data_IF_065612169906
#
_entry.id   IF_065612169906
#
_cell.length_a   1.000
_cell.length_b   1.000
_cell.length_c   1.000
_cell.angle_alpha   90.00
_cell.angle_beta   90.00
_cell.angle_gamma   90.00
#
_symmetry.space_group_name_H-M   'P 1'
#
loop_
_entity.id
_entity.type
_entity.pdbx_description
1 polymer ?
#
# COMPACT_ATOMS: atom_id res chain seq x y z
N UNK A 1 -6.10 5.67 -5.51
CA UNK A 1 -4.37 5.04 -5.11
C UNK A 1 -4.67 3.93 -4.21
N UNK A 2 -4.95 3.39 -3.02
CA UNK A 2 -4.62 1.93 -2.92
C UNK A 2 -5.00 1.22 -3.45
N UNK A 3 -6.48 0.96 -3.44
CA UNK A 3 -6.87 0.37 -4.51
C UNK A 3 -6.47 0.06 -5.57
N UNK A 4 -6.01 0.65 -6.22
CA UNK A 4 -5.57 1.12 -8.03
C UNK A 4 -4.01 0.55 -7.62
N UNK A 5 -3.25 0.68 -6.85
CA UNK A 5 -1.64 0.29 -6.46
C UNK A 5 -1.98 -1.51 -6.17
N UNK A 6 -2.79 -2.04 -5.60
CA UNK A 6 -3.23 -3.13 -4.39
C UNK A 6 -3.24 -4.33 -6.31
N UNK A 7 -4.32 -3.53 -6.93
CA UNK A 7 -4.97 -4.05 -8.63
C UNK A 7 -3.70 -4.39 -9.44
N UNK A 8 -3.24 -3.10 -9.74
CA UNK A 8 -1.67 -2.88 -10.35
C UNK A 8 -0.55 -4.37 -10.05
N UNK A 9 -0.20 -4.28 -8.38
CA UNK A 9 0.21 -5.48 -8.23
C UNK A 9 0.09 -6.77 -8.09
N UNK A 10 -1.61 -6.68 -7.67
CA UNK A 10 -2.33 -8.65 -8.43
C UNK A 10 -1.70 -8.17 -9.69
N UNK A 11 -1.87 -7.67 -10.64
CA UNK A 11 -2.02 -7.66 -12.31
C UNK A 11 -0.88 -8.56 -12.33
N UNK A 12 0.56 -8.21 -11.95
CA UNK A 12 1.92 -9.05 -11.91
C UNK A 12 2.17 -9.20 -10.91
N UNK A 13 1.86 -9.85 -10.17
CA UNK A 13 1.86 -11.09 -9.44
C UNK A 13 2.55 -10.51 -8.25
N UNK A 14 2.27 -9.40 -8.10
CA UNK A 14 3.51 -8.78 -6.99
C UNK A 14 2.56 -9.26 -5.50
N UNK A 15 2.23 -10.34 -4.81
CA UNK A 15 0.93 -10.61 -4.15
C UNK A 15 1.04 -10.24 -2.80
N UNK A 16 2.26 -10.37 -2.20
CA UNK A 16 2.46 -9.34 -0.50
C UNK A 16 2.38 -8.43 -0.64
N UNK A 17 2.61 -7.38 -1.41
CA UNK A 17 2.34 -5.92 -1.82
C UNK A 17 1.16 -5.70 -2.43
N UNK A 18 0.53 -6.52 -3.16
CA UNK A 18 -1.32 -5.92 -3.57
C UNK A 18 -1.68 -6.51 -2.13
N UNK A 19 -1.34 -7.85 -1.45
CA UNK A 19 -2.62 -7.72 -0.08
C UNK A 19 -2.22 -6.41 0.66
N UNK A 20 -0.92 -5.69 1.02
CA UNK A 20 -0.42 -4.72 1.64
C UNK A 20 -1.56 -3.82 1.60
N UNK A 21 -1.62 -3.34 0.27
CA UNK A 21 -2.48 -2.24 -0.52
C UNK A 21 -3.72 -2.44 -0.54
N UNK A 22 -4.23 -3.80 -0.45
CA UNK A 22 -6.00 -4.04 -1.02
C UNK A 22 -6.28 -3.97 0.87
N UNK A 23 -5.67 -5.06 1.71
CA UNK A 23 -6.08 -4.36 3.11
C UNK A 23 -6.53 -2.93 3.65
N UNK A 24 -4.88 -2.32 3.05
CA UNK A 24 -5.23 -1.11 3.63
C UNK A 24 -6.21 -0.38 2.91
N UNK A 25 -7.16 -0.66 1.68
CA UNK A 25 -7.51 -0.21 0.86
C UNK A 25 -9.39 -0.32 1.70
N UNK A 26 -9.20 -1.64 2.34
CA UNK A 26 -10.69 -2.03 3.18
C UNK A 26 -10.70 -1.28 4.37
N UNK A 27 -9.40 -1.23 5.23
CA UNK A 27 -9.52 -0.60 6.09
C UNK A 27 -10.01 1.07 6.00
N UNK A 28 -9.61 1.79 4.90
CA UNK A 28 -9.74 2.99 4.59
C UNK A 28 -11.48 3.36 4.12
N UNK A 29 -12.21 2.00 3.80
CA UNK A 29 -13.59 2.03 2.92
C UNK A 29 -14.20 2.06 4.57
N UNK A 30 -13.90 1.07 5.47
CA UNK A 30 -14.16 1.09 6.61
C UNK A 30 -14.30 2.43 7.83
N UNK A 31 -13.22 3.10 7.71
CA UNK A 31 -12.95 3.97 8.52
C UNK A 31 -13.41 4.91 7.67
N UNK A 32 -14.24 5.37 6.36
CA UNK A 32 -14.75 6.45 5.90
C UNK A 32 -16.18 6.14 6.12
N UNK A 33 -17.20 5.11 6.38
CA UNK A 33 -18.00 4.84 6.59
C UNK A 33 -18.42 5.05 8.29
N UNK A 34 -17.30 4.98 9.00
CA UNK A 34 -17.31 5.28 10.56
C UNK A 34 -17.29 6.43 10.88
N UNK A 35 -16.35 7.24 9.55
CA UNK A 35 -15.94 8.57 10.16
C UNK A 35 -14.92 9.20 11.49
N UNK A 36 -14.30 8.09 10.92
CA UNK A 36 -12.78 8.12 12.11
C UNK A 36 -11.84 7.35 11.50
N UNK A 37 -10.86 7.58 11.85
CA UNK A 37 -9.01 6.98 11.67
C UNK A 37 -9.05 6.05 12.69
N UNK A 38 -9.29 6.29 14.20
CA UNK A 38 -9.00 5.56 15.35
C UNK A 38 -8.63 4.39 15.18
N UNK A 39 -9.18 3.82 14.41
CA UNK A 39 -9.18 1.78 14.35
C UNK A 39 -7.95 1.48 13.40
N UNK A 40 -7.70 2.84 12.39
CA UNK A 40 -6.40 1.98 11.42
C UNK A 40 -5.22 1.96 12.12
N UNK A 41 -4.68 0.51 12.02
CA UNK A 41 -3.03 0.22 12.34
C UNK A 41 -1.81 0.86 11.45
N UNK A 42 -1.00 1.72 11.24
CA UNK A 42 -0.29 1.85 10.58
C UNK A 42 0.98 1.42 10.19
N UNK A 43 1.27 0.35 11.35
CA UNK A 43 2.70 -0.33 11.46
C UNK A 43 2.98 -0.93 9.98
N UNK A 44 2.37 -1.35 9.21
CA UNK A 44 3.20 -1.17 7.83
C UNK A 44 3.66 -0.48 6.93
N UNK A 45 3.52 0.80 7.51
CA UNK A 45 3.60 1.78 6.27
C UNK A 45 4.63 3.36 7.51
N UNK A 46 4.93 2.61 8.71
CA UNK A 46 5.80 3.03 9.37
C UNK A 46 7.79 3.48 9.15
N UNK A 47 7.90 2.30 8.62
CA UNK A 47 9.81 2.53 8.00
C UNK A 47 9.30 2.97 5.89
N UNK A 48 8.12 3.63 5.47
CA UNK A 48 7.96 4.45 4.10
C UNK A 48 7.35 5.74 3.92
N UNK A 49 8.02 6.28 3.02
CA UNK A 49 7.28 7.70 3.05
C UNK A 49 5.70 7.66 2.09
N UNK A 50 5.04 6.85 2.50
CA UNK A 50 3.59 6.97 2.30
C UNK A 50 3.22 7.43 3.12
N UNK A 51 2.12 8.30 3.44
CA UNK A 51 1.45 9.56 4.05
C UNK A 51 0.39 8.42 4.72
N UNK A 52 0.45 8.69 5.83
CA UNK A 52 -0.95 7.97 7.06
C UNK A 52 -1.87 8.82 7.57
N UNK A 53 -1.48 9.90 7.68
CA UNK A 53 -1.79 10.92 8.58
C UNK A 53 -3.16 11.86 7.40
N UNK A 54 -3.84 11.55 6.76
CA UNK A 54 -4.72 12.09 5.56
C UNK A 54 -5.82 12.28 5.95
N UNK A 55 -6.72 13.47 5.84
CA UNK A 55 -7.54 13.82 5.98
C UNK A 55 -8.70 12.73 5.42
N UNK A 56 -9.77 12.46 5.90
CA UNK A 56 -10.93 11.30 5.27
C UNK A 56 -11.43 11.96 4.44
N UNK A 57 -11.93 11.70 3.07
CA UNK A 57 -12.85 11.84 2.61
C UNK A 57 -14.49 11.87 2.60
N UNK A 58 -15.66 12.55 2.74
CA UNK A 58 -16.68 11.97 2.67
C UNK A 58 -17.55 10.69 2.64
N UNK A 59 -16.70 10.18 0.70
CA UNK A 59 -17.28 9.02 0.61
C UNK A 59 -16.05 8.50 0.09
N UNK A 60 -15.98 6.79 -0.39
CA UNK A 60 -14.97 6.41 -1.06
C UNK A 60 -15.24 6.72 -2.79
N UNK A 61 -14.49 6.82 -3.46
CA UNK A 61 -14.38 7.49 -4.68
C UNK A 61 -14.54 5.57 -5.72
N UNK A 62 -14.31 4.56 -5.02
CA UNK A 62 -14.47 3.50 -5.92
C UNK A 62 -15.93 2.58 -5.51
N UNK A 63 -16.25 2.21 -6.65
CA UNK A 63 -17.36 1.82 -6.59
C UNK A 63 -17.47 0.26 -6.04
N UNK A 64 -19.14 0.07 -5.66
CA UNK A 64 -19.41 -0.93 -4.70
C UNK A 64 -18.70 -2.52 -5.10
N UNK A 65 -18.75 -2.68 -6.53
CA UNK A 65 -18.98 -4.22 -7.05
C UNK A 65 -17.08 -4.37 -7.03
N UNK A 66 -16.52 -3.25 -7.16
CA UNK A 66 -14.99 -3.19 -7.10
C UNK A 66 -14.29 -3.16 -5.51
N UNK A 67 -15.50 -2.99 -4.62
CA UNK A 67 -14.74 -3.29 -3.17
C UNK A 67 -14.87 -4.61 -2.80
N UNK A 68 -15.90 -5.08 -3.03
CA UNK A 68 -16.36 -6.20 -3.09
C UNK A 68 -15.21 -7.46 -4.15
N UNK A 69 -14.93 -7.75 -5.05
CA UNK A 69 -13.90 -8.04 -5.80
C UNK A 69 -12.60 -7.67 -5.25
N UNK A 70 -12.26 -6.65 -4.74
CA UNK A 70 -10.94 -6.92 -3.35
C UNK A 70 -10.81 -7.11 -2.33
N UNK A 71 -12.58 -7.40 -1.65
CA UNK A 71 -12.66 -8.15 -0.64
C UNK A 71 -12.74 -9.64 -0.78
N UNK A 72 -13.24 -10.32 -1.76
CA UNK A 72 -13.14 -11.55 -1.88
C UNK A 72 -11.49 -12.12 -2.00
N UNK A 73 -10.90 -10.95 -2.73
CA UNK A 73 -9.64 -11.55 -3.25
C UNK A 73 -8.71 -11.70 -2.03
N UNK A 74 -8.63 -10.99 -0.72
CA UNK A 74 -7.99 -10.58 -0.18
C UNK A 74 -8.24 -11.41 1.33
N UNK A 75 -9.55 -11.79 1.41
CA UNK A 75 -9.89 -13.09 2.22
C UNK A 75 -9.78 -14.67 1.48
N UNK A 76 -9.48 -14.81 0.28
CA UNK A 76 -8.85 -15.90 -0.33
C UNK A 76 -7.25 -16.32 0.01
N UNK A 77 -6.78 -14.79 -0.06
CA UNK A 77 -5.34 -15.01 0.17
C UNK A 77 -5.22 -15.07 1.65
N UNK A 78 -5.95 -14.37 2.24
CA UNK A 78 -5.53 -14.96 3.68
C UNK A 78 -6.08 -16.11 4.01
N UNK A 79 -7.13 -16.67 3.78
CA UNK A 79 -7.40 -18.30 4.03
C UNK A 79 -6.52 -19.19 3.48
N UNK A 80 -5.94 -18.95 2.07
CA UNK A 80 -4.64 -19.86 1.68
C UNK A 80 -3.37 -19.73 2.50
N UNK A 81 -3.09 -18.79 3.24
CA UNK A 81 -1.51 -18.34 3.88
C UNK A 81 -0.77 -18.02 2.76
N UNK A 82 -1.33 -17.62 2.14
CA UNK A 82 -0.07 -17.80 0.10
C UNK A 82 0.61 -16.92 0.03
N UNK A 83 0.35 -15.21 0.83
CA UNK A 83 1.42 -14.62 1.00
C UNK A 83 1.37 -13.95 2.21
N UNK A 84 2.30 -13.22 2.73
CA UNK A 84 3.06 -12.47 4.01
C UNK A 84 2.73 -10.95 3.41
N UNK A 85 2.16 -10.06 4.43
CA UNK A 85 1.92 -8.61 4.74
C UNK A 85 2.88 -8.01 4.74
N UNK A 86 3.85 -8.06 3.91
CA UNK A 86 4.87 -7.20 4.21
C UNK A 86 5.58 -6.68 2.60
N UNK A 87 5.89 -5.58 2.68
CA UNK A 87 6.46 -4.05 1.74
C UNK A 87 8.07 -5.04 1.39
N UNK A 88 8.69 -5.02 -0.04
CA UNK A 88 9.48 -5.69 -0.20
C UNK A 88 10.80 -4.45 -0.28
N UNK A 89 12.06 -4.21 0.67
CA UNK A 89 12.90 -3.83 1.08
C UNK A 89 14.03 -3.78 -0.44
N UNK A 90 14.70 -2.31 -0.32
CA UNK A 90 15.64 -2.15 -1.54
C UNK A 90 17.40 -2.41 -0.52
N UNK A 91 18.26 -2.07 -1.39
CA UNK A 91 19.76 -1.42 -0.26
C UNK A 91 20.23 -0.97 0.43
N UNK A 92 18.94 -0.22 0.27
CA UNK A 92 18.86 1.07 1.63
C UNK A 92 18.12 0.49 3.09
N UNK A 93 17.66 -0.75 2.89
CA UNK A 93 16.67 -1.48 3.98
C UNK A 93 15.67 -0.23 4.15
N UNK A 94 14.83 0.06 3.18
CA UNK A 94 13.83 0.92 3.54
C UNK A 94 12.78 0.26 2.38
N UNK A 95 11.36 0.86 2.30
CA UNK A 95 11.00 0.29 1.34
C UNK A 95 11.21 0.92 0.07
N UNK A 96 11.19 -0.58 -1.25
CA UNK A 96 11.54 -0.85 -2.37
C UNK A 96 11.23 0.80 -3.55
N UNK A 97 10.07 1.06 -3.11
CA UNK A 97 9.78 2.54 -3.68
C UNK A 97 9.67 3.78 -2.80
N UNK A 98 10.43 3.47 -1.96
CA UNK A 98 10.53 4.73 -1.06
C UNK A 98 11.55 5.66 -1.76
N UNK A 99 11.15 6.98 -1.83
CA UNK A 99 12.35 8.13 -2.23
C UNK A 99 12.87 8.83 -1.29
N UNK A 100 12.64 8.49 -0.52
CA UNK A 100 13.53 9.35 1.08
C UNK A 100 13.88 7.64 2.11
N UNK A 101 15.13 7.53 2.48
CA UNK A 101 15.84 6.39 3.29
C UNK A 101 15.76 6.94 4.57
N UNK A 102 16.51 5.86 5.71
CA UNK A 102 16.21 5.46 6.85
C UNK A 102 16.83 7.01 7.28
N UNK A 103 17.89 7.73 6.79
CA UNK A 103 18.59 8.97 6.90
C UNK A 103 18.05 10.05 6.50
N UNK A 104 16.84 10.37 5.84
CA UNK A 104 16.25 11.62 5.53
C UNK A 104 16.78 11.88 3.88
N UNK A 105 18.03 11.27 3.57
CA UNK A 105 18.28 11.25 2.27
C UNK A 105 17.55 11.09 0.66
N UNK A 106 17.17 11.97 0.30
CA UNK A 106 15.74 12.03 -0.89
C UNK A 106 16.52 11.49 -2.33
N UNK A 107 16.25 10.51 -2.64
CA UNK A 107 16.45 9.87 -4.27
C UNK A 107 15.25 10.96 -5.00
N UNK A 108 16.17 10.65 -6.58
CA UNK A 108 15.47 11.25 -7.39
C UNK A 108 14.53 10.29 -7.73
N UNK A 109 13.01 10.38 -8.23
CA UNK A 109 12.07 9.66 -8.58
C UNK A 109 12.95 9.38 -10.33
N UNK A 110 12.34 7.96 -10.73
CA UNK A 110 12.38 7.04 -11.94
C UNK A 110 11.60 8.22 -12.66
N UNK A 111 11.88 8.70 -13.58
CA UNK A 111 10.53 9.43 -14.70
C UNK A 111 9.80 8.16 -15.42
N UNK A 112 9.94 6.96 -15.41
CA UNK A 112 8.91 6.22 -15.92
C UNK A 112 8.18 5.55 -14.99
N UNK A 113 8.74 5.09 -13.82
CA UNK A 113 8.20 3.90 -12.97
C UNK A 113 7.79 4.73 -11.40
N UNK A 114 8.60 5.84 -11.01
CA UNK A 114 8.67 6.97 -9.86
C UNK A 114 9.20 6.13 -8.72
N UNK A 115 10.14 5.11 -9.15
CA UNK A 115 11.10 4.04 -7.94
C UNK A 115 12.27 5.21 -7.89
N UNK A 116 12.92 4.83 -6.92
CA UNK A 116 14.16 5.46 -6.33
C UNK A 116 15.56 5.23 -7.80
N UNK A 117 15.72 6.44 -7.99
CA UNK A 117 17.13 6.07 -8.64
C UNK A 117 18.54 5.97 -7.78
N UNK A 118 18.33 5.10 -7.07
CA UNK A 118 19.96 4.83 -6.00
C UNK A 118 21.23 4.63 -7.07
N UNK A 119 22.20 5.47 -6.60
CA UNK A 119 23.46 5.45 -7.06
C UNK A 119 23.88 4.09 -6.79
N UNK A 120 24.58 3.16 -7.61
CA UNK A 120 25.46 2.17 -7.23
C UNK A 120 26.77 2.53 -6.07
N UNK A 121 26.36 2.01 -5.40
CA UNK A 121 27.94 1.80 -4.20
C UNK A 121 29.14 1.82 -4.93
#
# INVERSE_FOLDING_TARGET
AFYEAGMACKAVGWNNMAFVFLNRFLDLCEAIEEGSLDSLDHADFLDTDIPYEIPLPEQSSVPEDLKEEAKEWVLAVSMDQSVEQVLPLDERNCYAASLVDVEGQRSPPCIVSGYPVVKPA
#
